data_IF_314352468683
#
_entry.id   IF_314352468683
#
_cell.length_a   1.000
_cell.length_b   1.000
_cell.length_c   1.000
_cell.angle_alpha   90.00
_cell.angle_beta   90.00
_cell.angle_gamma   90.00
#
_symmetry.space_group_name_H-M   'P 1'
#
loop_
_entity.id
_entity.type
_entity.pdbx_description
1 polymer ?
#
# COMPACT_ATOMS: atom_id res chain seq x y z
N UNK A 1 -5.10 -12.95 -4.48
CA UNK A 1 -4.43 -11.47 -4.02
C UNK A 1 -3.54 -11.93 -2.81
N UNK A 2 -2.54 -11.17 -3.05
CA UNK A 2 -1.19 -10.79 -2.08
C UNK A 2 -1.27 -9.68 -1.58
N UNK A 3 -1.04 -9.45 0.06
CA UNK A 3 -0.58 -8.47 0.71
C UNK A 3 0.85 -7.83 0.22
N UNK A 4 1.16 -7.03 0.31
CA UNK A 4 2.65 -6.12 -0.33
C UNK A 4 2.49 -5.09 0.72
N UNK A 5 4.34 -4.65 0.98
CA UNK A 5 4.82 -3.37 1.74
C UNK A 5 5.16 -2.37 0.47
N UNK A 6 3.95 -1.11 0.41
CA UNK A 6 4.85 -0.28 -0.03
C UNK A 6 5.05 0.63 0.20
N UNK A 7 6.33 1.44 0.10
CA UNK A 7 7.33 2.64 1.14
C UNK A 7 7.51 3.57 -0.24
N UNK A 8 6.97 4.69 0.96
CA UNK A 8 6.92 6.49 0.65
C UNK A 8 8.27 6.72 0.80
N UNK A 9 8.15 8.21 0.04
CA UNK A 9 9.41 9.02 0.50
C UNK A 9 8.72 9.32 1.82
N UNK A 10 10.48 9.52 3.40
CA UNK A 10 10.03 9.87 4.50
C UNK A 10 9.30 11.32 4.37
N UNK A 11 8.19 10.98 5.92
CA UNK A 11 7.09 11.60 6.16
C UNK A 11 6.08 12.42 5.36
N UNK A 12 6.40 11.35 3.73
CA UNK A 12 5.39 11.93 2.45
C UNK A 12 4.22 10.84 2.86
N UNK A 13 4.10 10.22 3.40
CA UNK A 13 2.91 9.31 3.42
C UNK A 13 1.39 9.60 3.52
N UNK A 14 0.83 10.36 4.23
CA UNK A 14 -0.33 11.26 3.82
C UNK A 14 -0.19 12.06 2.37
N UNK A 15 0.63 12.72 2.21
CA UNK A 15 0.71 13.34 0.54
C UNK A 15 0.54 12.01 -0.21
N UNK A 16 1.19 10.80 -0.35
CA UNK A 16 1.19 9.71 -1.10
C UNK A 16 -0.09 9.35 -1.32
N UNK A 17 -1.02 9.15 0.16
CA UNK A 17 -2.00 8.49 0.14
C UNK A 17 -3.32 9.56 -0.72
N UNK A 18 -2.82 9.96 -0.19
CA UNK A 18 -3.54 11.85 -1.33
C UNK A 18 -3.50 11.55 -3.17
N UNK A 19 -2.45 11.42 -3.16
CA UNK A 19 -2.33 11.13 -5.07
C UNK A 19 -2.66 9.93 -5.25
N UNK A 20 -2.57 8.69 -4.41
CA UNK A 20 -3.06 7.43 -4.77
C UNK A 20 -4.79 7.29 -5.30
N UNK A 21 -4.95 7.76 -4.07
CA UNK A 21 -6.18 8.42 -3.77
C UNK A 21 -7.07 8.78 -5.53
N UNK A 22 -6.34 9.42 -5.74
CA UNK A 22 -6.57 10.21 -7.06
C UNK A 22 -6.63 9.58 -8.18
N UNK A 23 -5.15 8.81 -8.06
CA UNK A 23 -5.06 7.73 -8.97
C UNK A 23 -5.89 6.61 -9.08
N UNK A 24 -6.56 6.20 -8.27
CA UNK A 24 -7.53 5.02 -8.05
C UNK A 24 -8.69 5.70 -8.46
N UNK A 25 -9.56 7.03 -8.46
CA UNK A 25 -10.43 7.55 -8.86
C UNK A 25 -10.34 7.48 -10.32
N UNK A 26 -9.39 8.41 -10.51
CA UNK A 26 -9.20 8.24 -12.03
C UNK A 26 -9.03 7.50 -13.04
N UNK A 27 -7.90 6.68 -12.70
CA UNK A 27 -7.43 5.26 -13.84
C UNK A 27 -8.69 4.45 -13.03
N UNK A 28 -9.55 3.98 -12.25
CA UNK A 28 -10.53 3.52 -11.98
C UNK A 28 -10.05 1.96 -11.13
N UNK A 29 -8.40 2.15 -10.64
CA UNK A 29 -7.82 0.82 -9.85
C UNK A 29 -8.38 0.51 -8.81
N UNK A 30 -9.82 0.65 -8.56
CA UNK A 30 -10.34 0.02 -7.53
C UNK A 30 -10.16 -1.84 -7.14
N UNK A 31 -10.41 -2.25 -8.66
CA UNK A 31 -10.08 -4.09 -9.12
C UNK A 31 -8.25 -4.08 -9.20
N UNK A 32 -7.44 -3.08 -9.10
CA UNK A 32 -6.14 -3.97 -8.72
C UNK A 32 -5.34 -3.48 -7.55
N UNK A 33 -6.37 -2.25 -6.73
CA UNK A 33 -5.83 -2.31 -5.37
C UNK A 33 -7.03 -2.17 -4.62
N UNK A 34 -7.61 -3.31 -4.38
CA UNK A 34 -9.06 -3.36 -3.49
C UNK A 34 -8.91 -3.00 -2.00
N UNK A 35 -8.07 -3.34 -1.70
CA UNK A 35 -7.76 -2.65 -0.11
C UNK A 35 -6.28 -2.46 -0.10
N UNK A 36 -6.40 -1.65 1.22
CA UNK A 36 -5.03 -0.50 1.52
C UNK A 36 -4.69 -0.46 3.53
N UNK A 37 -4.19 -0.98 4.35
CA UNK A 37 -3.92 -0.70 5.34
C UNK A 37 -2.70 0.93 5.51
N UNK A 38 -3.10 1.61 6.84
CA UNK A 38 -2.22 2.72 6.95
C UNK A 38 -1.43 2.03 8.47
N UNK A 39 -0.72 1.52 8.83
CA UNK A 39 -0.16 1.05 10.01
C UNK A 39 0.07 2.55 10.92
N UNK A 40 -0.67 2.16 12.39
CA UNK A 40 -0.63 3.33 13.05
C UNK A 40 1.00 3.46 13.87
N UNK A 41 1.66 2.26 14.10
CA UNK A 41 2.91 2.09 14.60
C UNK A 41 4.03 3.15 13.83
N UNK A 42 4.39 3.66 14.45
CA UNK A 42 5.09 5.06 13.98
C UNK A 42 6.97 4.35 13.39
N UNK A 43 6.78 2.78 14.06
CA UNK A 43 8.12 2.56 12.77
C UNK A 43 7.45 2.23 11.59
N UNK A 44 6.69 2.04 11.28
CA UNK A 44 5.79 2.04 10.03
C UNK A 44 5.32 2.97 9.34
N UNK A 45 6.17 4.47 10.08
CA UNK A 45 5.56 5.90 9.46
C UNK A 45 4.77 6.00 7.79
N UNK A 46 6.25 5.50 7.05
CA UNK A 46 6.23 5.22 5.70
C UNK A 46 6.08 4.17 4.72
N UNK A 47 4.95 3.60 5.39
CA UNK A 47 4.62 2.74 5.02
C UNK A 47 3.20 2.36 4.79
N UNK A 48 3.04 1.87 3.55
CA UNK A 48 1.34 1.41 3.65
C UNK A 48 1.20 -0.32 2.85
N UNK A 49 0.47 -0.87 3.47
CA UNK A 49 -0.19 -2.10 3.44
C UNK A 49 -1.17 -2.30 1.84
N UNK A 50 -0.33 -2.89 0.94
CA UNK A 50 -1.64 -2.79 -0.14
C UNK A 50 -1.69 -4.68 -0.34
N UNK A 51 -2.96 -4.39 -0.80
CA UNK A 51 -3.59 -6.13 -1.33
C UNK A 51 -3.44 -5.60 -3.09
N UNK A 52 -3.05 -7.12 -3.39
CA UNK A 52 -2.95 -6.43 -4.95
C UNK A 52 -3.81 -7.90 -6.16
N UNK A 53 -3.99 -7.59 -7.01
CA UNK A 53 -5.00 -8.44 -7.85
C UNK A 53 -3.64 -8.74 -9.03
N UNK A 54 -3.05 -7.75 -9.19
CA UNK A 54 -1.80 -8.08 -10.06
C UNK A 54 -0.69 -7.34 -10.11
N UNK A 55 0.38 -7.50 -9.52
CA UNK A 55 1.81 -7.00 -8.88
C UNK A 55 2.47 -6.24 -10.26
N UNK A 56 2.51 -6.83 -11.00
CA UNK A 56 3.30 -5.89 -12.22
C UNK A 56 2.61 -4.78 -12.71
N UNK A 57 1.28 -4.71 -12.82
CA UNK A 57 0.49 -3.79 -13.61
C UNK A 57 0.48 -2.89 -12.29
N UNK A 58 0.12 -3.12 -11.06
CA UNK A 58 0.11 -2.44 -9.84
C UNK A 58 1.01 -1.42 -9.81
N UNK A 59 2.15 -2.40 -10.41
CA UNK A 59 3.64 -1.55 -9.71
C UNK A 59 3.95 -0.65 -10.96
N UNK A 60 3.70 -0.65 -12.30
CA UNK A 60 3.50 0.38 -13.17
C UNK A 60 2.97 1.76 -13.00
N UNK A 61 1.73 1.63 -12.71
CA UNK A 61 1.19 2.44 -11.92
C UNK A 61 1.31 3.44 -10.88
N UNK A 62 1.86 2.67 -9.83
CA UNK A 62 2.53 2.82 -8.47
C UNK A 62 3.88 3.56 -8.46
N UNK A 63 4.42 2.88 -9.57
CA UNK A 63 5.82 3.95 -9.77
C UNK A 63 5.65 5.50 -10.46
N UNK A 64 4.36 6.07 -10.97
CA UNK A 64 4.01 6.90 -11.44
C UNK A 64 3.69 8.03 -9.84
N UNK A 65 3.03 7.50 -9.16
CA UNK A 65 3.09 8.62 -7.86
C UNK A 65 3.43 9.28 -7.41
N UNK A 66 3.17 10.83 -7.49
CA UNK A 66 4.16 11.37 -6.55
C UNK A 66 4.39 10.84 -4.64
N UNK A 67 5.82 10.84 -4.73
CA UNK A 67 5.96 10.16 -3.32
C UNK A 67 6.21 8.39 -3.04
N UNK A 68 6.26 7.87 -4.41
CA UNK A 68 6.48 6.65 -4.32
C UNK A 68 8.05 6.28 -3.78
N UNK A 69 8.53 5.67 -3.32
CA UNK A 69 9.68 5.28 -3.39
C UNK A 69 9.81 3.81 -3.64
N UNK A 70 8.90 2.63 -3.24
CA UNK A 70 9.32 1.41 -3.94
C UNK A 70 8.35 0.23 -3.60
N UNK A 71 7.88 -0.40 -4.31
CA UNK A 71 6.58 -1.39 -3.32
C UNK A 71 7.64 -2.75 -3.75
N UNK A 72 7.77 -3.37 -2.25
CA UNK A 72 8.52 -4.99 -1.82
C UNK A 72 8.10 -6.03 -2.88
N UNK A 73 8.90 -6.67 -3.25
CA UNK A 73 8.48 -8.10 -4.13
C UNK A 73 7.82 -9.19 -3.92
N UNK A 74 8.26 -8.96 -2.48
CA UNK A 74 8.12 -10.31 -1.86
C UNK A 74 6.25 -9.73 -1.05
N UNK A 75 5.51 -10.82 -1.57
CA UNK A 75 4.44 -10.70 -0.33
C UNK A 75 4.18 -11.23 0.82
N UNK A 76 3.66 -10.66 2.15
CA UNK A 76 3.93 -10.55 3.36
C UNK A 76 2.76 -11.47 3.61
N UNK A 77 2.76 -12.10 4.59
CA UNK A 77 1.63 -12.94 5.37
C UNK A 77 0.80 -12.50 5.83
N UNK A 78 -0.53 -12.94 5.57
CA UNK A 78 -1.66 -12.68 6.75
C UNK A 78 -1.42 -12.13 8.66
N UNK A 79 -0.55 -12.58 8.95
CA UNK A 79 -0.08 -12.87 10.16
C UNK A 79 1.12 -11.39 10.11
N UNK A 80 1.94 -10.90 9.24
CA UNK A 80 2.69 -9.79 9.13
C UNK A 80 1.40 -8.83 9.15
N UNK A 81 0.33 -9.04 8.27
CA UNK A 81 -0.45 -7.67 8.02
C UNK A 81 -0.80 -7.59 9.14
N UNK A 82 -1.48 -8.56 10.08
CA UNK A 82 -1.86 -8.07 11.19
C UNK A 82 -1.34 -7.60 12.30
N UNK A 83 -0.33 -7.87 12.25
CA UNK A 83 1.16 -7.31 13.52
C UNK A 83 1.46 -5.63 12.82
N UNK A 84 1.49 -5.70 11.45
CA UNK A 84 1.36 -4.19 11.26
C UNK A 84 0.33 -3.30 11.34
N UNK A 85 -0.75 -3.96 10.93
CA UNK A 85 -1.85 -2.96 11.47
C UNK A 85 -2.71 -2.73 12.70
N UNK A 86 -1.94 -3.42 13.77
CA UNK A 86 -2.34 -3.03 15.20
C UNK A 86 -3.73 -4.02 15.41
N UNK A 87 -3.91 -4.67 14.09
CA UNK A 87 -5.51 -5.35 14.11
C UNK A 87 -5.76 -6.42 14.65
N UNK A 88 -6.72 -6.97 15.57
CA UNK A 88 -6.86 -8.12 16.07
C UNK A 88 -7.51 -8.99 15.75
N UNK A 89 -8.52 -8.09 15.16
CA UNK A 89 -9.82 -8.81 14.03
C UNK A 89 -9.95 -9.07 12.88
N UNK A 90 -8.84 -9.37 11.98
CA UNK A 90 -8.42 -10.12 10.54
C UNK A 90 -8.87 -11.67 11.11
N UNK A 91 -10.19 -11.69 11.53
CA UNK A 91 -10.85 -13.63 11.22
C UNK A 91 -11.88 -13.51 10.26
#
# INVERSE_FOLDING_TARGET
MNWYILSTRPYKRDLFLKYLAQSISEKKLQELIPLMITPQDAVYQDMVLVQLKNFQEARSYLQQIEYFQRLEPKPISPEQVRRMSGDSDFV
#
